data_IF_233390745901
#
_entry.id   IF_233390745901
#
_cell.length_a   1.000
_cell.length_b   1.000
_cell.length_c   1.000
_cell.angle_alpha   90.00
_cell.angle_beta   90.00
_cell.angle_gamma   90.00
#
_symmetry.space_group_name_H-M   'P 1'
#
loop_
_entity.id
_entity.type
_entity.pdbx_description
1 polymer ?
#
# COMPACT_ATOMS: atom_id res chain seq x y z
N UNK A 1 10.83 23.96 31.72
CA UNK A 1 9.71 24.56 32.93
C UNK A 1 8.80 23.76 32.58
N UNK A 2 7.80 22.92 33.31
CA UNK A 2 6.81 22.52 33.12
C UNK A 2 5.54 23.11 33.93
N UNK A 3 4.37 23.83 33.49
CA UNK A 3 3.67 24.62 34.35
C UNK A 3 2.78 23.37 34.58
N UNK A 4 1.57 22.66 35.54
CA UNK A 4 0.82 22.10 35.83
C UNK A 4 -0.40 22.32 35.42
N UNK A 5 -1.01 21.56 34.18
CA UNK A 5 -1.88 21.98 33.58
C UNK A 5 -2.65 20.74 34.83
N UNK A 6 -4.22 21.52 35.51
CA UNK A 6 -4.38 20.67 35.97
C UNK A 6 -6.03 20.60 35.42
N UNK A 7 -6.59 19.08 35.01
CA UNK A 7 -7.74 19.34 33.63
C UNK A 7 -9.10 19.52 33.80
N UNK A 8 -9.14 19.97 35.78
CA UNK A 8 -10.64 19.98 35.85
C UNK A 8 -10.96 21.26 36.27
N UNK A 9 -10.19 22.68 36.18
CA UNK A 9 -10.82 23.91 36.41
C UNK A 9 -12.11 24.05 36.89
N UNK A 10 -13.32 23.56 36.69
CA UNK A 10 -14.60 23.86 36.73
C UNK A 10 -15.18 22.89 37.40
N UNK A 11 -16.19 23.32 38.36
CA UNK A 11 -16.89 22.07 39.50
C UNK A 11 -18.51 22.71 39.03
N UNK A 12 -19.03 21.64 38.05
CA UNK A 12 -20.94 21.61 37.67
C UNK A 12 -21.51 21.11 38.72
N UNK A 13 -22.59 22.16 38.42
CA UNK A 13 -23.87 21.72 39.37
C UNK A 13 -24.55 20.63 39.30
N UNK A 14 -24.37 19.88 38.11
CA UNK A 14 -24.47 18.55 37.53
C UNK A 14 -23.34 17.32 36.69
N UNK A 15 -23.35 16.31 36.90
CA UNK A 15 -22.31 15.41 36.41
C UNK A 15 -22.48 15.70 34.71
N UNK A 16 -23.54 16.09 33.85
CA UNK A 16 -23.59 16.16 33.08
C UNK A 16 -22.48 17.23 32.21
N UNK A 17 -22.43 18.49 33.17
CA UNK A 17 -22.00 19.46 32.81
C UNK A 17 -20.63 18.95 33.15
N UNK A 18 -20.27 18.62 33.75
CA UNK A 18 -18.77 18.13 34.41
C UNK A 18 -18.03 17.15 33.41
N UNK A 19 -18.79 16.20 32.57
CA UNK A 19 -18.42 15.68 31.44
C UNK A 19 -18.54 16.35 30.57
N UNK A 20 -19.50 17.05 29.73
CA UNK A 20 -19.24 18.14 28.99
C UNK A 20 -17.80 18.81 29.28
N UNK A 21 -18.03 19.40 30.58
CA UNK A 21 -16.00 20.27 30.37
C UNK A 21 -15.50 19.49 30.05
N UNK A 22 -14.89 18.28 30.65
CA UNK A 22 -13.97 17.39 30.62
C UNK A 22 -13.48 17.17 28.96
N UNK A 23 -14.60 16.59 28.68
CA UNK A 23 -14.38 16.28 27.04
C UNK A 23 -14.02 17.50 26.48
N UNK A 24 -14.50 18.82 26.07
CA UNK A 24 -14.18 19.86 25.75
C UNK A 24 -12.42 20.10 26.31
N UNK A 25 -12.10 20.24 27.42
CA UNK A 25 -10.92 20.05 27.75
C UNK A 25 -10.25 19.12 27.25
N UNK A 26 -10.28 18.15 26.85
CA UNK A 26 -9.79 17.19 26.18
C UNK A 26 -9.64 17.46 25.00
N UNK A 27 -10.52 17.79 24.02
CA UNK A 27 -10.77 18.09 23.04
C UNK A 27 -9.26 19.25 22.63
N UNK A 28 -9.87 20.22 23.32
CA UNK A 28 -9.01 21.28 23.20
C UNK A 28 -8.08 21.17 23.04
N UNK A 29 -6.79 19.89 23.72
CA UNK A 29 -5.54 20.11 23.95
C UNK A 29 -5.37 18.68 22.84
N UNK A 30 -6.10 17.58 23.08
CA UNK A 30 -5.53 17.26 21.32
C UNK A 30 -5.63 18.13 20.06
N UNK A 31 -6.46 19.20 20.24
CA UNK A 31 -6.48 20.36 18.86
C UNK A 31 -4.92 21.29 18.70
N UNK A 32 -4.86 21.45 20.51
CA UNK A 32 -3.62 21.95 20.68
C UNK A 32 -2.34 21.02 19.88
N UNK A 33 -2.40 19.91 20.63
CA UNK A 33 -1.13 18.77 19.71
C UNK A 33 -1.03 18.81 18.84
N UNK A 34 -2.26 18.58 18.20
CA UNK A 34 -2.20 18.50 16.40
C UNK A 34 -1.48 19.87 15.68
N UNK A 35 -1.53 21.06 16.42
CA UNK A 35 -0.96 22.29 15.64
C UNK A 35 0.41 22.62 16.46
N UNK A 36 0.83 22.18 17.41
CA UNK A 36 2.43 22.49 18.05
C UNK A 36 2.87 20.96 18.04
N UNK A 37 2.80 19.76 17.52
CA UNK A 37 3.41 19.01 17.17
C UNK A 37 4.01 18.51 15.92
N UNK A 38 4.70 19.20 15.42
CA UNK A 38 5.08 19.02 13.87
C UNK A 38 5.65 17.74 13.59
N UNK A 39 4.63 17.32 12.56
CA UNK A 39 5.02 15.96 12.02
C UNK A 39 3.98 16.13 10.80
N UNK A 40 4.32 15.82 9.70
CA UNK A 40 3.53 15.37 8.35
C UNK A 40 3.67 14.05 8.55
N UNK A 41 2.39 13.64 8.79
CA UNK A 41 2.06 12.10 8.60
C UNK A 41 1.59 11.95 7.28
N UNK A 42 2.78 11.65 6.51
CA UNK A 42 2.34 11.15 5.08
C UNK A 42 2.42 9.93 4.95
N UNK A 43 1.22 9.62 4.88
CA UNK A 43 0.81 7.76 4.92
C UNK A 43 0.94 7.55 3.64
N UNK A 44 1.54 6.27 3.84
CA UNK A 44 1.62 5.57 2.08
C UNK A 44 2.61 4.49 2.27
N UNK A 45 2.88 3.43 1.17
CA UNK A 45 3.81 2.48 1.33
C UNK A 45 4.97 2.82 0.86
N UNK A 46 5.82 2.34 1.95
CA UNK A 46 7.34 2.88 2.06
C UNK A 46 8.54 1.47 1.88
N UNK A 47 7.40 0.23 1.05
CA UNK A 47 8.67 -0.36 0.47
C UNK A 47 8.83 -0.53 -0.93
N UNK A 48 10.29 -0.19 -1.53
CA UNK A 48 10.69 -0.03 -2.36
C UNK A 48 10.48 -1.25 -3.54
N UNK A 49 10.05 -1.74 -3.11
CA UNK A 49 9.49 -3.45 -4.04
C UNK A 49 8.31 -3.40 -4.53
N UNK A 50 7.25 -2.73 -4.04
CA UNK A 50 6.13 -2.62 -4.21
C UNK A 50 5.72 -1.62 -5.42
N UNK A 51 4.49 -2.08 -6.01
CA UNK A 51 4.26 -1.01 -6.72
C UNK A 51 3.23 0.27 -6.92
N UNK A 52 3.49 0.71 -5.60
CA UNK A 52 2.59 1.80 -5.63
C UNK A 52 3.87 2.52 -4.21
N UNK A 53 4.93 2.07 -4.59
CA UNK A 53 5.76 2.91 -3.41
C UNK A 53 6.04 4.30 -3.75
N UNK A 54 5.52 5.03 -2.51
CA UNK A 54 5.80 6.36 -1.93
C UNK A 54 7.02 6.85 -1.63
N UNK A 55 8.17 7.47 -2.85
CA UNK A 55 9.22 8.11 -2.09
C UNK A 55 8.87 9.19 -0.99
N UNK A 56 7.78 9.93 -0.63
CA UNK A 56 7.56 10.79 0.01
C UNK A 56 6.89 10.07 1.16
N UNK A 57 6.36 8.88 0.93
CA UNK A 57 5.66 8.47 2.68
C UNK A 57 6.61 8.07 3.90
N UNK A 58 6.59 8.61 4.97
CA UNK A 58 7.24 8.46 6.01
C UNK A 58 6.87 7.74 7.04
N UNK A 59 5.61 7.03 6.40
CA UNK A 59 5.20 5.97 7.39
C UNK A 59 4.13 4.83 6.41
N UNK A 60 4.53 3.63 6.91
CA UNK A 60 3.67 2.68 6.04
C UNK A 60 1.86 2.44 6.93
N UNK A 61 1.76 2.80 6.14
CA UNK A 61 -0.17 2.89 6.28
C UNK A 61 -0.44 1.47 5.52
N UNK A 62 0.08 0.44 5.31
CA UNK A 62 -0.31 -0.77 5.09
C UNK A 62 -1.04 -1.10 3.96
N UNK A 63 -1.01 -0.22 2.32
CA UNK A 63 -1.35 0.23 1.42
C UNK A 63 -0.73 -0.70 0.33
N UNK A 64 0.64 -0.99 0.59
CA UNK A 64 1.41 -1.39 -0.11
C UNK A 64 1.07 -2.95 -0.70
N UNK A 65 1.00 -2.53 -2.26
CA UNK A 65 0.64 -3.61 -3.66
C UNK A 65 1.96 -3.90 -3.88
N UNK A 66 1.50 -5.23 -4.00
CA UNK A 66 2.55 -6.52 -4.39
C UNK A 66 2.70 -5.64 -6.13
N UNK A 67 3.72 -5.73 -6.87
CA UNK A 67 3.99 -5.71 -8.09
C UNK A 67 3.42 -7.20 -8.89
N UNK A 68 2.37 -7.10 -9.34
CA UNK A 68 2.77 -7.86 -10.71
C UNK A 68 3.79 -7.89 -11.37
N UNK A 69 4.25 -9.12 -11.26
CA UNK A 69 5.51 -9.50 -12.32
C UNK A 69 5.13 -9.96 -13.47
N UNK A 70 5.54 -9.10 -14.02
CA UNK A 70 5.49 -9.01 -15.84
C UNK A 70 6.18 -10.23 -16.19
N UNK A 71 4.76 -11.42 -16.63
CA UNK A 71 5.67 -12.76 -16.67
C UNK A 71 4.98 -13.67 -15.41
N UNK A 72 4.35 -13.20 -14.81
CA UNK A 72 3.78 -14.28 -13.59
C UNK A 72 2.35 -14.45 -14.35
N UNK A 73 2.46 -15.73 -14.57
CA UNK A 73 0.78 -16.01 -15.69
C UNK A 73 -0.05 -16.71 -14.67
N UNK A 74 0.45 -17.03 -13.23
CA UNK A 74 -0.81 -17.64 -12.54
C UNK A 74 -0.80 -17.46 -10.98
N UNK A 75 -0.13 -16.09 -10.91
CA UNK A 75 -0.60 -14.91 -9.77
C UNK A 75 0.52 -15.39 -8.76
N UNK A 76 1.16 -16.75 -8.62
CA UNK A 76 1.70 -16.66 -7.38
C UNK A 76 2.69 -15.88 -6.89
N UNK A 77 3.27 -14.83 -7.82
CA UNK A 77 4.22 -13.60 -7.13
C UNK A 77 5.70 -14.12 -7.62
N UNK A 78 5.47 -15.57 -8.58
CA UNK A 78 7.41 -15.60 -8.91
C UNK A 78 7.37 -15.77 -10.69
N UNK A 79 8.59 -16.02 -11.22
CA UNK A 79 8.34 -15.95 -13.22
C UNK A 79 9.26 -17.36 -12.81
N UNK A 80 8.41 -18.52 -13.12
CA UNK A 80 8.64 -19.84 -12.69
C UNK A 80 8.09 -20.55 -13.42
N UNK A 81 8.17 -21.92 -13.34
CA UNK A 81 8.13 -23.40 -14.68
C UNK A 81 6.64 -23.34 -14.13
N UNK A 82 5.53 -22.91 -13.70
CA UNK A 82 4.51 -22.93 -14.11
C UNK A 82 3.87 -21.64 -15.16
N UNK A 83 4.38 -20.90 -14.97
CA UNK A 83 4.15 -19.62 -15.99
C UNK A 83 4.72 -20.02 -17.04
N UNK A 84 5.49 -20.83 -17.39
CA UNK A 84 6.24 -21.32 -18.64
C UNK A 84 5.23 -22.25 -18.98
N UNK A 85 4.73 -23.54 -18.24
CA UNK A 85 3.64 -23.69 -18.81
C UNK A 85 2.59 -23.43 -18.79
N UNK A 86 1.77 -22.57 -18.28
CA UNK A 86 0.91 -21.15 -18.73
C UNK A 86 0.65 -20.88 -20.39
N UNK A 87 1.78 -20.08 -20.54
CA UNK A 87 2.54 -19.41 -21.66
C UNK A 87 2.33 -20.93 -23.04
N UNK A 88 3.07 -21.76 -22.36
CA UNK A 88 2.77 -22.97 -23.05
C UNK A 88 1.61 -24.00 -23.95
N UNK A 89 0.31 -23.95 -22.58
CA UNK A 89 -0.59 -24.28 -22.99
C UNK A 89 -1.70 -23.33 -23.84
N UNK A 90 -1.23 -21.85 -24.20
CA UNK A 90 -1.69 -20.85 -24.95
C UNK A 90 -1.29 -20.50 -26.80
N UNK A 91 0.47 -21.12 -26.63
CA UNK A 91 0.88 -21.44 -28.18
C UNK A 91 0.48 -21.52 -29.05
N UNK A 92 0.18 -20.32 -29.69
CA UNK A 92 -0.05 -20.09 -31.30
C UNK A 92 -1.80 -19.55 -31.13
N UNK A 93 -2.08 -19.12 -29.88
CA UNK A 93 -3.18 -18.15 -29.69
C UNK A 93 -3.38 -16.89 -30.61
N UNK A 94 -4.32 -16.19 -30.96
CA UNK A 94 -4.66 -15.27 -31.87
C UNK A 94 -5.04 -14.12 -31.54
N UNK A 95 -5.72 -13.99 -30.18
CA UNK A 95 -6.48 -13.07 -29.42
C UNK A 95 -7.24 -13.57 -28.11
N UNK A 96 -6.73 -12.45 -27.18
CA UNK A 96 -7.57 -12.54 -26.02
C UNK A 96 -6.43 -13.05 -25.23
N UNK A 97 -5.70 -13.68 -25.72
CA UNK A 97 -4.52 -14.22 -24.81
C UNK A 97 -3.88 -13.40 -23.53
N UNK A 98 -3.56 -14.40 -22.58
CA UNK A 98 -2.56 -14.04 -21.44
C UNK A 98 -1.44 -14.05 -21.15
N UNK A 99 -0.65 -14.91 -22.43
CA UNK A 99 0.19 -14.84 -22.63
C UNK A 99 1.22 -14.28 -24.13
N UNK A 100 0.79 -13.36 -24.32
CA UNK A 100 0.97 -11.75 -25.15
C UNK A 100 1.23 -10.81 -24.58
N UNK A 101 2.84 -11.00 -24.74
CA UNK A 101 3.80 -10.36 -23.90
C UNK A 101 3.94 -8.73 -24.61
N UNK A 102 4.17 -9.09 -26.19
CA UNK A 102 4.57 -8.03 -26.63
C UNK A 102 3.36 -7.46 -27.37
N UNK A 103 1.99 -7.76 -27.30
CA UNK A 103 1.10 -7.14 -27.74
C UNK A 103 0.40 -6.90 -29.18
N UNK A 104 1.37 -8.41 -30.17
CA UNK A 104 1.00 -8.56 -31.33
C UNK A 104 -0.07 -9.09 -31.31
N UNK A 105 -1.16 -9.43 -30.75
CA UNK A 105 -2.36 -10.36 -30.38
C UNK A 105 -2.19 -11.66 -30.88
N UNK A 106 -0.65 -12.51 -30.48
CA UNK A 106 -0.46 -14.06 -30.64
C UNK A 106 0.93 -13.97 -29.59
N UNK A 107 0.36 -15.94 -29.46
CA UNK A 107 1.20 -16.17 -28.12
C UNK A 107 2.33 -16.95 -29.61
N UNK A 108 3.43 -16.46 -29.38
CA UNK A 108 4.59 -17.31 -30.37
C UNK A 108 6.20 -17.08 -28.97
N UNK A 109 7.08 -17.67 -29.96
CA UNK A 109 8.42 -17.71 -29.36
C UNK A 109 8.66 -16.24 -28.91
N UNK A 110 8.26 -15.35 -29.60
CA UNK A 110 8.64 -13.70 -28.93
C UNK A 110 8.32 -13.42 -27.45
N UNK A 111 6.98 -13.91 -27.05
CA UNK A 111 6.29 -14.34 -25.72
C UNK A 111 6.90 -14.87 -25.05
N UNK A 112 8.20 -15.87 -25.15
CA UNK A 112 8.44 -17.08 -24.45
C UNK A 112 9.64 -16.50 -24.18
N UNK A 113 10.70 -15.70 -24.80
CA UNK A 113 11.81 -15.20 -24.62
C UNK A 113 11.63 -13.93 -23.90
N UNK A 114 10.47 -13.16 -23.73
CA UNK A 114 10.21 -12.00 -22.65
C UNK A 114 10.14 -12.55 -21.39
N UNK A 115 9.31 -13.82 -21.74
CA UNK A 115 8.90 -14.30 -20.21
C UNK A 115 10.54 -15.05 -19.45
N UNK A 116 10.83 -15.59 -20.28
CA UNK A 116 12.74 -15.89 -20.05
C UNK A 116 13.12 -15.31 -19.57
N UNK A 117 13.40 -13.75 -20.23
CA UNK A 117 14.20 -12.47 -19.62
C UNK A 117 14.02 -12.18 -18.35
N UNK A 118 13.00 -12.74 -17.76
CA UNK A 118 12.29 -13.05 -16.24
C UNK A 118 12.37 -13.84 -15.31
N UNK A 119 12.92 -14.95 -15.94
CA UNK A 119 13.06 -16.22 -14.93
C UNK A 119 13.61 -16.29 -14.10
N UNK A 120 12.87 -16.43 -12.77
CA UNK A 120 13.84 -16.41 -11.60
C UNK A 120 13.53 -15.22 -10.79
N UNK A 121 12.73 -14.45 -11.24
CA UNK A 121 12.56 -12.97 -10.70
C UNK A 121 10.92 -13.28 -9.73
N UNK A 122 11.17 -12.79 -8.45
CA UNK A 122 10.07 -12.94 -7.72
C UNK A 122 9.68 -11.48 -6.95
N UNK A 123 8.16 -11.32 -6.67
CA UNK A 123 7.11 -10.32 -6.25
C UNK A 123 6.98 -10.73 -5.09
#
# INVERSE_FOLDING_TARGET
>A
MGEYVWPNVFIGATYDEEVAFLRNWILDRVAWLDDNIEGTCVPGCTDDTACNFDPNALWNDGSCEPCECPGDLDGDLAVGVSDILGALSEFGCLSNCAADMDGDDQVTVSDFLEILSLYGETC
#
